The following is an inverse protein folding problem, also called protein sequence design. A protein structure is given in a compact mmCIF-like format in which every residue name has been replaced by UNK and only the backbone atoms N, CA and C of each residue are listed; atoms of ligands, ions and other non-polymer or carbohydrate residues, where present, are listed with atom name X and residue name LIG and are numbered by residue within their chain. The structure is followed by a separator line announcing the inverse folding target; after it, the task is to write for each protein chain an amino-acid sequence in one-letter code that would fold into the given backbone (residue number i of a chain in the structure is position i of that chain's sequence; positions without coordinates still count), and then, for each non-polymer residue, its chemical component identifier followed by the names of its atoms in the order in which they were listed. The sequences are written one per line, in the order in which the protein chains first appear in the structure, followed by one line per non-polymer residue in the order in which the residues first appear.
data_IF_444438638297
#
_entry.id   IF_444438638297
#
_cell.length_a   1.000
_cell.length_b   1.000
_cell.length_c   1.000
_cell.angle_alpha   90.00
_cell.angle_beta   90.00
_cell.angle_gamma   90.00
#
_symmetry.space_group_name_H-M   'P 1'
#
loop_
_entity.id
_entity.type
_entity.pdbx_description
1 polymer ?
#
# COMPACT_ATOMS: atom_id res chain seq x y z
N UNK A 1 15.66 5.77 -3.22
CA UNK A 1 14.72 4.94 -3.86
C UNK A 1 14.81 3.70 -2.60
N UNK A 2 15.41 3.78 -1.67
CA UNK A 2 15.42 2.68 -0.38
C UNK A 2 14.33 2.74 0.23
N UNK A 3 13.45 3.55 0.51
CA UNK A 3 12.91 4.21 1.96
C UNK A 3 11.28 3.40 1.46
N UNK A 4 11.30 2.46 0.07
CA UNK A 4 9.48 1.97 0.57
C UNK A 4 8.96 1.11 0.37
N UNK A 5 10.31 -0.50 0.93
CA UNK A 5 9.85 -1.38 1.29
C UNK A 5 10.79 -1.49 2.66
N UNK A 6 9.53 -1.72 3.64
CA UNK A 6 10.06 -2.29 5.09
C UNK A 6 10.31 -3.80 5.47
N UNK A 7 10.69 -4.21 6.56
CA UNK A 7 11.55 -5.19 6.14
C UNK A 7 10.73 -5.49 8.03
N UNK A 8 9.95 -6.26 7.98
CA UNK A 8 8.98 -6.66 9.04
C UNK A 8 9.65 -8.35 9.36
N UNK A 9 10.21 -9.00 10.09
CA UNK A 9 10.88 -9.90 10.46
C UNK A 9 11.86 -10.24 8.75
N UNK A 10 11.30 -11.21 8.51
CA UNK A 10 12.26 -12.06 7.30
C UNK A 10 11.23 -11.48 5.71
N UNK A 11 10.34 -10.46 6.15
CA UNK A 11 9.54 -10.21 4.63
C UNK A 11 10.10 -9.21 4.61
N UNK A 12 10.01 -8.22 3.43
CA UNK A 12 10.19 -7.07 2.86
C UNK A 12 8.61 -6.95 2.09
N UNK A 13 7.92 -5.93 2.99
CA UNK A 13 6.71 -5.53 2.69
C UNK A 13 6.28 -4.44 2.17
N UNK A 14 5.30 -3.79 1.33
CA UNK A 14 5.13 -3.03 0.32
C UNK A 14 4.25 -2.44 0.45
N UNK A 15 3.75 -0.91 1.29
CA UNK A 15 2.13 -0.69 1.80
C UNK A 15 1.84 0.21 0.83
N UNK A 16 1.04 0.31 0.19
CA UNK A 16 0.63 0.98 -1.04
C UNK A 16 -0.67 1.51 -0.23
N UNK A 17 -1.26 2.71 -0.90
CA UNK A 17 -2.62 4.02 -0.54
C UNK A 17 -2.92 4.74 -1.50
N UNK A 18 -4.12 4.92 -1.82
CA UNK A 18 -4.75 5.91 -2.92
C UNK A 18 -4.18 7.17 -2.70
N UNK A 19 -4.37 8.23 -1.73
CA UNK A 19 -4.58 9.21 -1.38
C UNK A 19 -3.72 9.49 -0.34
N UNK A 20 -3.12 11.08 0.40
CA UNK A 20 -2.50 11.40 1.46
C UNK A 20 -4.03 11.62 2.37
N UNK A 21 -5.06 12.16 2.23
CA UNK A 21 -5.97 11.69 3.50
C UNK A 21 -6.64 10.75 4.21
N UNK A 22 -5.95 9.95 3.93
CA UNK A 22 -6.34 8.37 4.16
C UNK A 22 -5.00 7.94 5.17
N UNK A 23 -4.18 8.52 5.13
CA UNK A 23 -2.53 8.21 5.55
C UNK A 23 -2.56 8.92 6.72
N UNK A 24 -3.09 9.13 8.29
CA UNK A 24 -3.13 9.26 9.02
C UNK A 24 -2.02 9.48 10.39
N UNK A 25 -1.74 10.11 11.42
CA UNK A 25 -0.74 10.03 11.96
C UNK A 25 0.09 8.81 12.42
N UNK A 26 -1.25 7.74 12.90
CA UNK A 26 -1.26 6.51 13.35
C UNK A 26 -0.20 5.72 12.40
N UNK A 27 -0.57 5.93 10.95
CA UNK A 27 -0.04 5.15 9.84
C UNK A 27 1.92 5.71 9.65
N UNK A 28 1.62 6.94 9.88
CA UNK A 28 2.65 7.84 9.57
C UNK A 28 4.09 7.47 10.18
N UNK A 29 3.61 6.77 11.55
CA UNK A 29 4.49 6.49 12.56
C UNK A 29 4.94 4.70 12.16
N UNK A 30 4.45 3.91 11.70
CA UNK A 30 4.56 2.31 11.29
C UNK A 30 5.60 2.31 9.47
N UNK A 31 5.30 3.17 8.89
CA UNK A 31 5.28 2.90 7.40
C UNK A 31 5.49 4.17 6.47
N UNK A 32 5.93 4.10 5.65
CA UNK A 32 6.25 4.92 4.20
C UNK A 32 5.30 3.99 3.10
N UNK A 33 4.03 4.98 2.85
CA UNK A 33 3.24 4.04 1.80
C UNK A 33 4.32 4.57 0.08
N UNK A 34 3.25 3.58 -0.93
CA UNK A 34 3.55 4.44 -2.12
C UNK A 34 1.59 5.18 -2.14
N UNK A 35 2.03 6.06 -2.64
CA UNK A 35 1.13 6.94 -3.49
C UNK A 35 0.50 6.20 -4.83
N UNK A 36 -0.80 5.37 -5.27
CA UNK A 36 -0.98 4.91 -6.36
C UNK A 36 -1.85 6.03 -7.11
N UNK A 37 -2.26 6.81 -6.49
CA UNK A 37 -3.30 7.64 -6.92
C UNK A 37 -4.50 6.84 -6.92
N UNK A 38 -5.78 7.39 -7.32
CA UNK A 38 -7.50 7.59 -7.19
C UNK A 38 -8.07 6.58 -8.60
N UNK A 39 -8.38 5.41 -8.46
CA UNK A 39 -8.90 4.93 -9.49
C UNK A 39 -7.73 3.55 -10.10
N UNK A 40 -8.73 2.98 -10.87
CA UNK A 40 -8.28 1.33 -11.30
C UNK A 40 -6.90 1.66 -12.16
N UNK A 41 -7.34 2.61 -13.02
CA UNK A 41 -6.64 3.23 -14.69
C UNK A 41 -4.82 3.34 -13.47
N UNK A 42 -5.09 4.10 -12.56
CA UNK A 42 -3.93 5.15 -12.02
C UNK A 42 -2.93 4.71 -11.24
N UNK A 43 -4.05 3.34 -10.73
CA UNK A 43 -3.27 2.76 -9.12
C UNK A 43 -2.75 1.49 -10.29
N UNK A 44 -3.06 0.60 -10.98
CA UNK A 44 -2.39 -0.50 -12.32
C UNK A 44 -1.45 0.41 -12.69
N UNK A 45 -1.06 1.13 -13.63
CA UNK A 45 -0.28 2.18 -14.09
C UNK A 45 0.64 2.39 -12.96
N UNK A 46 0.80 3.17 -12.17
CA UNK A 46 2.01 3.34 -10.92
C UNK A 46 2.17 2.36 -10.20
N UNK A 47 1.66 1.17 -9.86
CA UNK A 47 2.05 0.12 -9.08
C UNK A 47 2.35 -1.00 -9.79
N UNK A 48 2.30 -1.38 -11.23
CA UNK A 48 2.70 -2.02 -11.76
C UNK A 48 4.28 -1.60 -12.33
N UNK A 49 4.62 0.01 -12.64
CA UNK A 49 5.88 0.66 -12.83
C UNK A 49 6.41 0.17 -11.85
N UNK A 50 6.25 0.37 -10.17
CA UNK A 50 7.19 0.44 -9.43
C UNK A 50 7.69 -0.99 -8.94
N UNK A 51 7.04 -1.92 -9.02
CA UNK A 51 7.30 -3.35 -9.00
C UNK A 51 7.89 -3.72 -9.92
N UNK A 52 8.11 -3.36 -11.10
CA UNK A 52 8.96 -4.06 -12.30
C UNK A 52 10.12 -3.05 -12.21
N UNK A 53 10.17 -1.86 -11.77
CA UNK A 53 11.38 -1.32 -11.32
C UNK A 53 12.33 -2.14 -10.09
N UNK A 54 11.32 -2.23 -8.86
CA UNK A 54 12.04 -2.78 -7.68
C UNK A 54 12.43 -4.51 -8.07
N UNK A 55 11.69 -5.57 -9.28
CA UNK A 55 11.79 -6.65 -9.47
C UNK A 55 13.50 -6.84 -9.91
N UNK A 56 13.78 -5.76 -11.35
CA UNK A 56 14.84 -5.95 -11.94
C UNK A 56 16.44 -5.10 -11.10
N UNK A 57 15.35 -4.31 -10.31
CA UNK A 57 16.79 -4.27 -9.01
C UNK A 57 17.11 -5.28 -8.00
N UNK A 58 16.50 -6.45 -8.02
CA UNK A 58 16.41 -7.60 -7.05
C UNK A 58 15.88 -7.44 -5.65
N UNK A 59 14.95 -6.05 -6.07
CA UNK A 59 14.38 -5.97 -4.39
C UNK A 59 12.93 -5.89 -4.51
N UNK A 60 12.36 -6.87 -5.28
CA UNK A 60 10.77 -7.35 -5.13
C UNK A 60 10.66 -7.62 -3.94
N UNK A 61 9.44 -7.11 -3.41
CA UNK A 61 8.70 -7.15 -2.35
C UNK A 61 8.20 -8.73 -2.41
N UNK A 62 8.37 -9.11 -0.84
CA UNK A 62 7.66 -10.45 -0.40
C UNK A 62 6.04 -10.40 -0.25
N UNK A 63 5.78 -9.50 0.10
CA UNK A 63 4.38 -8.89 0.32
C UNK A 63 3.79 -7.35 -0.12
N UNK A 64 2.65 -7.43 -0.70
CA UNK A 64 2.05 -5.79 -0.90
C UNK A 64 1.07 -5.87 -0.20
N UNK A 65 1.06 -4.76 1.01
CA UNK A 65 -0.07 -4.56 1.11
C UNK A 65 -1.16 -3.30 0.79
N UNK A 66 -2.13 -3.73 0.12
CA UNK A 66 -3.27 -2.39 -0.43
C UNK A 66 -4.13 -2.12 0.83
N UNK A 67 -4.37 -1.02 1.39
CA UNK A 67 -5.27 -0.29 2.07
C UNK A 67 -5.46 0.93 2.07
N UNK A 68 -6.33 1.56 2.79
CA UNK A 68 -7.60 2.66 2.55
C UNK A 68 -8.99 2.45 3.32
N UNK A 69 -9.47 3.75 2.59
CA UNK A 69 -10.58 3.45 3.30
C UNK A 69 -12.08 2.76 2.15
N UNK A 70 -13.25 2.12 2.42
CA UNK A 70 -13.97 1.89 2.41
C UNK A 70 -15.41 1.72 2.07
N UNK A 71 -16.78 2.34 1.11
CA UNK A 71 -17.66 2.29 2.33
C UNK A 71 -17.81 0.68 2.00
N UNK A 72 -19.09 0.60 3.16
CA UNK A 72 -19.96 -0.57 2.43
C UNK A 72 -21.36 -0.37 3.47
N UNK A 73 -22.60 -0.96 2.78
CA UNK A 73 -23.67 -0.91 3.18
C UNK A 73 -24.23 -2.05 4.03
N UNK A 74 -23.49 -2.91 4.74
CA UNK A 74 -23.87 -3.83 5.46
C UNK A 74 -22.97 -4.29 6.43
N UNK A 75 -21.63 -3.82 6.22
CA UNK A 75 -20.83 -3.76 7.35
C UNK A 75 -20.91 -2.64 8.42
N UNK A 76 -20.11 -2.42 9.97
CA UNK A 76 -20.11 -2.06 11.16
C UNK A 76 -19.41 -0.25 10.37
N UNK A 77 -20.02 0.32 11.38
CA UNK A 77 -19.08 1.59 10.30
C UNK A 77 -17.60 1.70 11.68
N UNK A 78 -16.87 2.42 10.79
CA UNK A 78 -15.19 2.98 11.73
C UNK A 78 -14.43 1.82 11.99
N UNK A 79 -14.85 0.01 11.17
CA UNK A 79 -14.30 -0.79 11.24
C UNK A 79 -13.25 -1.05 10.32
N UNK A 80 -12.30 -2.17 10.61
CA UNK A 80 -10.91 -2.19 10.04
C UNK A 80 -11.37 -4.11 9.49
N UNK A 81 -11.21 -3.91 8.35
CA UNK A 81 -11.97 -5.29 7.28
C UNK A 81 -10.47 -5.87 6.47
N UNK A 82 -10.15 -6.98 6.82
CA UNK A 82 -9.38 -7.96 5.35
C UNK A 82 -10.13 -8.42 4.49
N UNK A 83 -10.32 -7.49 3.38
CA UNK A 83 -11.04 -8.30 2.11
C UNK A 83 -9.93 -9.75 1.71
N UNK A 84 -11.35 -10.76 1.33
CA UNK A 84 -10.74 -11.95 0.99
C UNK A 84 -11.02 -12.35 -0.61
#
# INVERSE_FOLDING_TARGET
MSDRLKTVGNTRVLYVMAADAEYGPHLQALFRPVMTGVGPVEAAVSLTRLLTELALDGRKPDLVVCLGSAGSATLEQAEVYQIT
#
